data_IF_812216755358
#
_entry.id   IF_812216755358
#
_cell.length_a   1.000
_cell.length_b   1.000
_cell.length_c   1.000
_cell.angle_alpha   90.00
_cell.angle_beta   90.00
_cell.angle_gamma   90.00
#
_symmetry.space_group_name_H-M   'P 1'
#
loop_
_entity.id
_entity.type
_entity.pdbx_description
1 polymer ?
#
# COMPACT_ATOMS: atom_id res chain seq x y z
N UNK A 1 8.45 3.38 -20.56
CA UNK A 1 7.12 2.74 -20.53
C UNK A 1 6.49 3.67 -18.99
N UNK A 2 4.95 3.51 -19.30
CA UNK A 2 4.25 4.10 -17.84
C UNK A 2 4.35 2.90 -17.02
N UNK A 3 4.42 3.31 -15.80
CA UNK A 3 4.80 2.64 -14.25
C UNK A 3 3.31 2.34 -13.67
N UNK A 4 2.08 2.80 -14.93
CA UNK A 4 0.65 2.36 -14.39
C UNK A 4 0.09 1.43 -16.07
N UNK A 5 -0.99 0.69 -15.61
CA UNK A 5 -1.68 0.28 -17.03
C UNK A 5 -2.29 1.55 -17.82
N UNK A 6 -2.39 1.29 -19.35
CA UNK A 6 -2.81 2.15 -19.77
C UNK A 6 -4.50 2.17 -19.14
N UNK A 7 -5.01 3.30 -19.27
CA UNK A 7 -7.07 2.59 -19.67
C UNK A 7 -7.39 3.61 -20.51
N UNK A 8 -7.89 2.40 -21.45
CA UNK A 8 -8.59 2.58 -22.59
C UNK A 8 -9.34 3.47 -22.65
N UNK A 9 -10.69 2.90 -21.71
CA UNK A 9 -12.20 3.38 -21.56
C UNK A 9 -12.08 3.69 -19.91
N UNK A 10 -12.94 4.79 -19.51
CA UNK A 10 -13.47 4.42 -18.20
C UNK A 10 -15.49 4.82 -18.76
N UNK A 11 -16.24 4.16 -17.93
CA UNK A 11 -17.71 4.05 -17.84
C UNK A 11 -18.10 4.34 -16.46
N UNK A 12 -18.49 5.34 -15.90
CA UNK A 12 -19.12 5.60 -14.86
C UNK A 12 -20.22 5.56 -14.24
N UNK A 13 -20.67 5.16 -15.55
CA UNK A 13 -22.50 4.76 -15.41
C UNK A 13 -22.82 2.63 -15.45
N UNK A 14 -21.60 2.18 -16.30
CA UNK A 14 -21.67 0.84 -15.95
C UNK A 14 -20.45 0.49 -15.32
N UNK A 15 -19.97 1.27 -14.13
CA UNK A 15 -18.93 0.94 -13.34
C UNK A 15 -17.74 0.27 -14.28
N UNK A 16 -17.54 0.29 -15.27
CA UNK A 16 -16.43 -0.37 -16.32
C UNK A 16 -15.65 0.46 -16.46
N UNK A 17 -14.28 -0.13 -16.78
CA UNK A 17 -12.82 0.36 -17.18
C UNK A 17 -12.17 -1.04 -18.11
N UNK A 18 -11.90 -0.54 -18.93
CA UNK A 18 -11.15 -0.88 -19.89
C UNK A 18 -9.47 -0.68 -20.06
N UNK A 19 -8.76 -1.21 -19.61
CA UNK A 19 -7.23 -1.05 -19.60
C UNK A 19 -6.36 -2.42 -20.07
N UNK A 20 -4.84 -1.67 -20.40
CA UNK A 20 -3.92 -2.22 -20.72
C UNK A 20 -3.89 -4.04 -20.03
N UNK A 21 -3.68 -4.88 -21.47
CA UNK A 21 -3.82 -6.47 -20.82
C UNK A 21 -2.19 -6.52 -20.35
N UNK A 22 -1.77 -7.04 -19.28
CA UNK A 22 -0.56 -7.29 -18.46
C UNK A 22 0.03 -8.63 -19.17
N UNK A 23 -0.18 -8.93 -20.19
CA UNK A 23 0.18 -9.92 -20.65
C UNK A 23 2.03 -10.44 -20.49
N UNK A 24 2.56 -11.48 -20.45
CA UNK A 24 3.66 -11.84 -19.94
C UNK A 24 4.70 -10.88 -18.42
N UNK A 25 3.75 -10.44 -17.73
CA UNK A 25 3.76 -10.20 -16.14
C UNK A 25 3.22 -11.16 -15.29
N UNK A 26 3.48 -10.87 -14.23
CA UNK A 26 3.02 -11.61 -13.05
C UNK A 26 2.61 -10.77 -11.62
N UNK A 27 1.90 -11.04 -11.09
CA UNK A 27 1.58 -10.31 -9.71
C UNK A 27 3.01 -10.64 -8.84
N UNK A 28 3.52 -9.44 -8.60
CA UNK A 28 4.82 -9.09 -7.56
C UNK A 28 5.09 -10.28 -6.35
N UNK A 29 4.05 -10.04 -5.38
CA UNK A 29 3.57 -11.44 -5.00
C UNK A 29 3.84 -12.85 -5.15
N UNK A 30 3.04 -13.45 -5.61
CA UNK A 30 3.43 -14.76 -6.70
C UNK A 30 5.13 -14.85 -6.72
N UNK A 31 5.36 -14.03 -7.75
CA UNK A 31 7.23 -14.32 -8.17
C UNK A 31 8.15 -14.19 -6.95
N UNK A 32 7.83 -13.36 -5.99
CA UNK A 32 8.20 -13.51 -4.70
C UNK A 32 8.37 -14.60 -3.72
N UNK A 33 7.09 -15.14 -3.94
CA UNK A 33 7.00 -16.33 -3.26
C UNK A 33 7.82 -17.65 -3.75
N UNK A 34 7.72 -17.14 -4.85
CA UNK A 34 9.02 -18.35 -5.99
C UNK A 34 10.57 -17.73 -5.96
N UNK A 35 10.56 -17.10 -4.89
CA UNK A 35 12.23 -16.35 -5.19
C UNK A 35 12.54 -16.15 -5.56
N UNK A 36 11.72 -15.25 -6.95
CA UNK A 36 12.07 -14.81 -8.01
C UNK A 36 12.49 -13.24 -7.68
N UNK A 37 14.02 -12.92 -8.29
CA UNK A 37 14.52 -11.39 -8.01
C UNK A 37 13.92 -10.72 -9.18
N UNK A 38 14.08 -9.65 -9.38
CA UNK A 38 13.64 -8.08 -10.25
C UNK A 38 14.72 -7.39 -9.98
N UNK A 39 15.07 -7.17 -10.66
CA UNK A 39 16.63 -6.29 -10.44
C UNK A 39 16.09 -4.71 -10.56
N UNK A 40 15.25 -4.53 -12.04
CA UNK A 40 14.69 -3.37 -12.02
C UNK A 40 13.88 -2.38 -11.40
N UNK A 41 13.07 -3.35 -10.70
CA UNK A 41 12.10 -2.94 -9.42
C UNK A 41 12.21 -1.54 -8.23
N UNK A 42 13.40 -1.73 -7.94
CA UNK A 42 14.05 -0.31 -7.19
C UNK A 42 14.13 0.74 -7.59
N UNK A 43 14.00 1.02 -8.62
CA UNK A 43 14.73 2.11 -9.97
C UNK A 43 13.23 2.88 -10.01
N UNK A 44 12.42 1.50 -10.69
CA UNK A 44 10.65 2.06 -10.95
C UNK A 44 10.05 2.11 -10.22
N UNK A 45 10.06 1.33 -8.70
CA UNK A 45 9.18 1.87 -8.03
C UNK A 45 9.41 3.22 -6.93
N UNK A 46 10.64 3.36 -7.08
CA UNK A 46 11.31 4.86 -6.59
C UNK A 46 10.58 5.75 -7.47
N UNK A 47 10.22 5.54 -8.62
CA UNK A 47 10.03 6.38 -10.03
C UNK A 47 9.00 6.70 -9.56
N UNK A 48 7.67 5.48 -9.53
CA UNK A 48 6.30 5.28 -9.41
C UNK A 48 6.23 6.51 -7.78
N UNK A 49 6.74 6.41 -6.42
CA UNK A 49 6.92 6.45 -5.59
C UNK A 49 7.23 8.61 -5.77
N UNK A 50 8.26 9.01 -6.37
CA UNK A 50 8.47 10.22 -6.42
C UNK A 50 7.61 10.77 -7.31
N UNK A 51 6.86 10.26 -8.36
CA UNK A 51 5.94 10.86 -9.63
C UNK A 51 4.78 11.15 -8.68
N UNK A 52 3.92 10.59 -7.78
CA UNK A 52 2.77 10.03 -6.97
C UNK A 52 3.15 11.02 -5.89
N UNK A 53 3.70 11.01 -5.07
CA UNK A 53 4.12 11.18 -3.36
C UNK A 53 4.96 12.68 -3.41
N UNK A 54 6.13 12.70 -4.02
CA UNK A 54 6.89 14.12 -3.99
C UNK A 54 6.38 15.19 -4.89
N UNK A 55 5.53 15.00 -6.09
CA UNK A 55 5.12 15.84 -6.83
C UNK A 55 3.94 16.12 -6.58
N UNK A 56 3.11 15.58 -5.90
CA UNK A 56 1.55 15.83 -5.34
C UNK A 56 1.87 17.08 -3.82
N UNK A 57 3.22 17.22 -3.11
CA UNK A 57 3.17 18.00 -1.80
C UNK A 57 2.93 19.20 -2.17
N UNK A 58 2.42 19.83 -1.17
CA UNK A 58 2.90 21.67 -1.45
C UNK A 58 4.04 22.44 -1.54
N UNK A 59 5.17 21.47 -1.63
CA UNK A 59 6.76 21.86 -1.68
C UNK A 59 6.81 22.09 -3.57
N UNK A 60 6.05 21.12 -4.20
CA UNK A 60 6.58 21.03 -5.59
C UNK A 60 5.15 21.74 -6.46
N UNK A 61 3.74 22.00 -5.86
CA UNK A 61 2.23 21.42 -6.49
C UNK A 61 1.47 22.95 -5.93
N UNK A 62 1.69 23.54 -7.25
CA UNK A 62 0.40 25.02 -6.58
C UNK A 62 -0.79 24.58 -5.21
N UNK A 63 -0.74 25.46 -4.47
CA UNK A 63 -1.54 25.17 -3.60
C UNK A 63 -2.85 25.06 -3.91
N UNK A 64 -3.13 26.21 -4.31
CA UNK A 64 -4.84 25.80 -5.13
C UNK A 64 -5.61 25.09 -5.90
N UNK A 65 -4.48 24.41 -7.03
CA UNK A 65 -4.66 23.19 -7.27
C UNK A 65 -4.28 22.08 -6.48
N UNK A 66 -3.52 22.02 -5.55
CA UNK A 66 -3.08 20.70 -4.48
C UNK A 66 -4.31 21.01 -3.50
N UNK A 67 -5.12 21.54 -3.11
CA UNK A 67 -6.25 21.83 -2.46
C UNK A 67 -7.63 21.79 -2.89
N UNK A 68 -7.82 21.88 -4.72
CA UNK A 68 -8.90 21.04 -5.27
C UNK A 68 -8.90 19.58 -5.25
N UNK A 69 -7.37 18.84 -5.93
CA UNK A 69 -7.38 17.52 -5.42
C UNK A 69 -7.11 16.96 -4.50
N UNK A 70 -6.78 17.71 -3.07
CA UNK A 70 -7.55 17.14 -1.59
C UNK A 70 -8.93 17.14 -1.44
N UNK A 71 -9.47 17.35 -2.25
CA UNK A 71 -11.17 17.61 -2.32
C UNK A 71 -11.86 16.80 -2.90
N UNK A 72 -10.74 16.17 -4.30
CA UNK A 72 -11.31 15.47 -5.46
C UNK A 72 -11.06 13.94 -4.91
N UNK A 73 -10.26 14.17 -4.05
CA UNK A 73 -9.60 12.34 -3.92
C UNK A 73 -10.10 12.22 -2.30
N UNK A 74 -10.98 12.72 -2.18
CA UNK A 74 -11.82 12.72 -0.84
C UNK A 74 -12.17 10.91 -0.97
N UNK A 75 -12.05 10.00 0.17
CA UNK A 75 -12.07 8.73 -0.02
C UNK A 75 -12.58 8.26 0.92
N UNK A 76 -13.44 8.24 1.94
CA UNK A 76 -14.27 8.56 3.30
C UNK A 76 -14.36 6.52 3.34
N UNK A 77 -14.88 6.11 3.03
CA UNK A 77 -15.15 4.66 2.32
C UNK A 77 -14.17 3.64 2.94
N UNK A 78 -13.29 3.77 1.73
CA UNK A 78 -12.05 3.32 1.82
C UNK A 78 -11.18 3.64 3.07
N UNK A 79 -10.63 4.71 3.45
CA UNK A 79 -9.80 5.14 4.36
C UNK A 79 -10.81 4.99 6.03
N UNK A 80 -11.87 4.53 5.85
CA UNK A 80 -12.39 3.74 7.20
C UNK A 80 -12.13 2.37 7.61
N UNK A 81 -11.75 1.91 5.99
CA UNK A 81 -11.69 0.06 5.97
C UNK A 81 -9.98 0.21 6.50
N UNK A 82 -9.48 1.04 5.75
CA UNK A 82 -7.91 0.87 6.35
C UNK A 82 -7.98 1.63 7.70
N UNK A 83 -8.29 2.30 8.27
CA UNK A 83 -8.37 2.93 9.63
C UNK A 83 -8.43 1.77 10.83
N UNK A 84 -9.64 1.02 10.25
CA UNK A 84 -9.97 -0.30 10.87
C UNK A 84 -9.16 -1.31 10.96
N UNK A 85 -8.96 -1.80 9.66
CA UNK A 85 -8.35 -3.25 9.54
C UNK A 85 -6.75 -3.21 9.43
N UNK A 86 -6.00 -1.94 9.13
CA UNK A 86 -5.06 -1.75 9.63
C UNK A 86 -4.04 -1.48 11.00
N UNK A 87 -5.29 -0.24 11.24
CA UNK A 87 -4.39 0.73 12.82
C UNK A 87 -5.10 -0.12 13.63
N UNK A 88 -6.37 -0.52 13.27
CA UNK A 88 -7.16 -0.89 15.02
C UNK A 88 -7.32 -2.05 15.13
N UNK A 89 -8.14 -3.36 14.37
CA UNK A 89 -8.30 -4.69 14.76
C UNK A 89 -6.95 -5.47 14.56
N UNK A 90 -5.36 -5.61 13.95
CA UNK A 90 -4.72 -6.55 13.91
C UNK A 90 -3.70 -6.10 15.37
N UNK A 91 -4.49 -5.40 15.88
CA UNK A 91 -3.49 -4.51 16.97
C UNK A 91 -4.50 -4.94 18.25
N UNK A 92 -5.76 -4.64 18.28
CA UNK A 92 -6.54 -4.39 19.35
C UNK A 92 -7.42 -5.73 19.24
N UNK A 93 -7.97 -5.97 18.30
CA UNK A 93 -9.03 -7.25 18.20
C UNK A 93 -10.50 -7.28 19.01
N UNK A 94 -10.89 -5.96 18.66
CA UNK A 94 -11.36 -5.93 19.53
C UNK A 94 -13.22 -6.57 18.90
N UNK A 95 -13.09 -6.95 17.53
CA UNK A 95 -13.97 -8.26 16.62
C UNK A 95 -13.64 -9.23 17.27
N UNK A 96 -12.57 -9.27 17.73
CA UNK A 96 -12.50 -11.12 17.98
C UNK A 96 -12.34 -12.16 16.78
N UNK A 97 -11.35 -11.73 15.39
CA UNK A 97 -11.88 -11.84 14.28
C UNK A 97 -10.43 -12.27 13.69
N UNK A 98 -9.65 -11.88 14.34
CA UNK A 98 -8.14 -11.74 13.85
C UNK A 98 -7.93 -13.37 13.65
N UNK A 99 -7.42 -13.82 12.72
CA UNK A 99 -6.74 -15.26 12.38
C UNK A 99 -5.42 -14.93 12.41
N UNK A 100 -5.15 -15.48 13.41
CA UNK A 100 -3.54 -15.88 14.24
C UNK A 100 -2.94 -17.05 13.67
N UNK A 101 -1.80 -17.47 13.24
CA UNK A 101 -1.16 -18.73 12.70
C UNK A 101 -0.68 -19.62 14.59
N UNK A 102 -1.38 -20.25 14.79
CA UNK A 102 -1.22 -21.32 15.81
C UNK A 102 -0.12 -20.99 16.80
N UNK A 103 1.11 -21.51 15.96
CA UNK A 103 2.54 -21.33 16.43
C UNK A 103 3.16 -20.09 17.18
N UNK A 104 2.34 -18.93 16.51
CA UNK A 104 2.57 -17.61 17.08
C UNK A 104 1.49 -16.68 17.84
N UNK A 105 0.40 -17.69 18.37
CA UNK A 105 -0.93 -17.24 19.22
C UNK A 105 -0.28 -16.38 20.55
N UNK A 106 0.55 -17.20 21.55
CA UNK A 106 1.13 -16.85 22.90
C UNK A 106 1.54 -15.45 22.22
N UNK A 107 2.55 -15.50 21.61
CA UNK A 107 3.48 -14.51 21.70
C UNK A 107 2.59 -13.37 21.05
N UNK A 108 1.78 -12.97 20.53
CA UNK A 108 0.68 -12.26 19.93
C UNK A 108 0.00 -12.09 21.01
N UNK A 109 -0.99 -12.68 21.82
CA UNK A 109 -1.46 -12.32 22.96
C UNK A 109 -0.96 -11.49 23.88
N UNK A 110 0.70 -12.16 24.08
CA UNK A 110 1.25 -11.31 25.04
C UNK A 110 2.01 -9.89 24.80
N UNK A 111 2.80 -10.06 23.66
CA UNK A 111 3.80 -9.02 22.96
C UNK A 111 3.08 -8.05 22.42
N UNK A 112 1.90 -8.50 21.70
CA UNK A 112 0.78 -7.56 20.75
C UNK A 112 -0.52 -6.83 21.35
N UNK A 113 -0.86 -7.77 22.13
CA UNK A 113 -2.15 -7.62 22.64
C UNK A 113 -2.01 -6.61 23.85
N UNK A 114 -1.27 -7.11 24.68
CA UNK A 114 -1.00 -6.26 26.07
C UNK A 114 -0.04 -5.20 26.08
N UNK A 115 0.61 -5.00 24.83
CA UNK A 115 1.33 -3.38 24.82
C UNK A 115 0.99 -2.59 24.42
N UNK A 116 1.07 -1.67 25.87
CA UNK A 116 -0.35 -0.05 25.85
C UNK A 116 0.75 0.83 24.58
N UNK A 117 2.32 0.36 24.50
CA UNK A 117 3.08 1.56 24.13
C UNK A 117 3.04 1.18 22.68
N UNK A 118 3.14 0.06 22.56
CA UNK A 118 2.84 -0.45 20.52
C UNK A 118 0.88 0.10 20.37
N UNK A 119 0.46 -0.15 21.23
CA UNK A 119 -1.01 1.01 21.12
C UNK A 119 -1.32 2.30 20.94
N UNK A 120 -0.76 3.01 21.76
CA UNK A 120 -0.18 3.93 21.47
C UNK A 120 0.13 4.64 20.48
N UNK A 121 1.57 4.49 19.69
CA UNK A 121 2.47 4.84 18.56
C UNK A 121 1.08 4.10 17.04
N UNK A 122 0.73 3.14 17.53
CA UNK A 122 -0.03 3.01 16.12
C UNK A 122 -1.57 4.27 15.98
N UNK A 123 -1.73 4.32 17.17
CA UNK A 123 -3.08 4.99 17.33
C UNK A 123 -2.79 6.60 16.86
N UNK A 124 -1.15 7.13 17.31
CA UNK A 124 -0.75 8.12 16.50
C UNK A 124 -0.74 8.11 15.59
N UNK A 125 0.12 6.86 14.56
CA UNK A 125 -0.51 6.48 13.21
C UNK A 125 -1.65 6.92 12.16
N UNK A 126 -2.38 6.05 13.14
CA UNK A 126 -3.87 6.62 12.97
C UNK A 126 -4.47 7.39 12.46
N UNK A 127 -4.10 8.66 13.72
CA UNK A 127 -4.17 9.90 13.38
C UNK A 127 -3.73 10.66 12.65
N UNK A 128 -2.42 10.50 12.32
CA UNK A 128 -2.10 11.28 11.37
C UNK A 128 -2.25 10.41 9.58
N UNK A 129 -2.63 9.24 9.33
CA UNK A 129 -3.53 8.55 8.40
C UNK A 129 -4.60 9.58 8.21
N UNK A 130 -5.22 9.61 9.02
CA UNK A 130 -7.12 10.30 9.41
C UNK A 130 -6.77 12.02 8.97
N UNK A 131 -5.62 12.75 8.93
CA UNK A 131 -5.37 13.75 9.27
C UNK A 131 -4.62 14.43 8.63
N UNK A 132 -3.32 13.85 8.24
CA UNK A 132 -2.16 14.74 7.41
C UNK A 132 -2.59 14.46 6.10
N UNK A 133 -2.81 15.21 5.38
CA UNK A 133 -2.97 15.50 3.58
C UNK A 133 -1.78 15.62 2.96
N UNK A 134 -0.39 15.13 3.40
CA UNK A 134 0.92 15.34 2.81
C UNK A 134 0.89 15.50 1.12
N UNK A 135 0.63 14.18 0.58
CA UNK A 135 0.74 13.68 -1.00
C UNK A 135 -0.38 12.72 -1.47
N UNK A 136 -0.33 12.99 -2.38
CA UNK A 136 -1.97 11.80 -3.04
C UNK A 136 -0.91 10.28 -2.86
N UNK A 137 -1.47 9.62 -2.07
CA UNK A 137 -0.88 8.14 -1.80
C UNK A 137 -1.53 7.27 -2.72
N UNK A 138 -1.22 5.82 -2.83
CA UNK A 138 -1.93 4.51 -3.44
C UNK A 138 -2.97 4.56 -2.39
N UNK A 139 -2.23 4.08 -0.85
CA UNK A 139 -3.12 3.62 -0.02
C UNK A 139 -3.39 2.13 0.36
N UNK A 140 -2.77 1.19 -0.13
CA UNK A 140 -2.13 0.10 -1.05
C UNK A 140 -1.36 -0.56 -1.29
N UNK A 141 -0.28 -0.02 -1.61
CA UNK A 141 0.74 -0.33 -1.86
C UNK A 141 1.71 -1.30 -2.03
N UNK A 142 0.74 -2.82 -2.16
CA UNK A 142 1.60 -4.26 -1.38
C UNK A 142 1.48 -4.66 -2.43
N UNK A 143 2.60 -5.76 -2.81
CA UNK A 143 3.19 -6.31 -3.79
C UNK A 143 2.22 -7.77 -4.47
N UNK A 144 0.84 -7.19 -4.20
CA UNK A 144 -0.42 -7.72 -4.98
C UNK A 144 -0.87 -6.88 -5.67
N UNK A 145 -0.58 -5.94 -5.54
CA UNK A 145 -0.87 -4.54 -6.16
C UNK A 145 0.07 -3.73 -7.47
N UNK A 146 0.70 -5.11 -7.78
CA UNK A 146 2.43 -4.28 -8.62
C UNK A 146 1.94 -5.78 -9.67
N UNK A 147 2.35 -5.66 -11.33
CA UNK A 147 2.64 -6.46 -11.92
C UNK A 147 3.82 -6.35 -12.26
N UNK A 148 4.39 -7.44 -12.76
CA UNK A 148 6.32 -7.41 -12.63
C UNK A 148 6.22 -8.70 -13.39
N UNK A 149 7.72 -8.30 -14.53
CA UNK A 149 8.88 -9.56 -15.30
C UNK A 149 10.05 -8.27 -15.12
N UNK A 150 10.99 -9.44 -15.60
CA UNK A 150 12.24 -8.60 -15.35
C UNK A 150 12.68 -7.29 -16.00
N UNK A 151 11.81 -6.70 -17.04
CA UNK A 151 12.13 -5.11 -17.26
C UNK A 151 11.00 -4.13 -16.83
N UNK A 152 9.89 -4.44 -16.47
CA UNK A 152 9.12 -3.73 -16.35
C UNK A 152 7.97 -3.85 -15.10
N UNK A 153 7.39 -2.63 -14.25
CA UNK A 153 6.90 -2.83 -13.22
C UNK A 153 5.77 -1.74 -13.21
N UNK A 154 4.21 -2.55 -13.06
CA UNK A 154 3.16 -2.02 -13.29
C UNK A 154 2.42 -1.86 -12.28
N UNK A 155 2.45 -0.57 -11.37
CA UNK A 155 1.34 -0.23 -10.26
C UNK A 155 0.31 -0.12 -11.05
N UNK A 156 -0.88 -0.85 -10.35
CA UNK A 156 -2.44 -0.66 -10.86
C UNK A 156 -3.08 -1.08 -9.25
N UNK A 157 -4.83 -0.95 -9.25
CA UNK A 157 -5.73 -0.80 -8.10
C UNK A 157 -5.50 0.43 -7.11
N UNK A 158 -5.50 1.23 -7.53
CA UNK A 158 -5.54 3.08 -6.97
C UNK A 158 -6.83 3.16 -5.73
N UNK A 159 -7.37 2.12 -5.65
CA UNK A 159 -8.91 2.49 -5.28
C UNK A 159 -9.08 3.11 -3.98
N UNK A 160 -7.80 2.97 -3.26
CA UNK A 160 -7.67 3.22 -2.02
C UNK A 160 -6.84 4.93 -1.75
N UNK A 161 -6.80 5.54 -3.23
CA UNK A 161 -5.85 6.44 -3.15
C UNK A 161 -6.63 7.77 -2.52
N UNK A 162 -5.86 8.34 -1.80
CA UNK A 162 -6.33 10.01 -1.31
C UNK A 162 -5.16 10.49 -0.56
N UNK A 163 -5.00 11.94 -0.28
CA UNK A 163 -3.95 12.81 0.06
C UNK A 163 -3.69 12.61 1.64
N UNK A 164 -2.89 11.33 1.84
CA UNK A 164 -2.57 10.98 2.96
C UNK A 164 -0.47 11.31 3.39
N UNK A 165 -0.80 10.28 4.32
CA UNK A 165 0.84 10.76 4.56
C UNK A 165 1.75 9.80 3.89
N UNK A 166 2.76 10.22 3.21
CA UNK A 166 3.54 9.23 2.29
C UNK A 166 4.49 8.33 2.89
N UNK A 167 4.74 8.60 4.15
CA UNK A 167 5.62 7.45 4.46
C UNK A 167 4.59 5.68 4.85
N UNK A 168 3.24 5.93 4.57
CA UNK A 168 2.42 4.79 4.56
C UNK A 168 2.68 4.08 3.49
N UNK A 169 2.38 4.49 2.15
CA UNK A 169 3.09 4.21 0.80
C UNK A 169 4.78 3.30 0.75
N UNK A 170 5.62 3.97 1.55
CA UNK A 170 7.18 3.86 1.76
C UNK A 170 6.73 2.50 2.62
N UNK A 171 6.43 3.06 3.51
CA UNK A 171 6.34 1.79 4.58
C UNK A 171 5.77 0.23 4.03
N UNK A 172 4.60 0.85 3.52
CA UNK A 172 3.81 -1.23 2.53
C UNK A 172 4.84 -1.90 1.59
N UNK A 173 5.63 -0.66 0.75
CA UNK A 173 6.25 -1.70 -0.03
C UNK A 173 7.99 -2.17 0.73
N UNK A 174 8.21 -1.36 1.76
CA UNK A 174 9.20 -2.02 2.61
C UNK A 174 8.86 -3.15 3.15
N UNK A 175 7.99 -3.25 3.91
CA UNK A 175 7.38 -4.15 4.67
C UNK A 175 7.22 -5.61 3.80
N UNK A 176 7.12 -5.47 2.72
CA UNK A 176 6.57 -6.50 1.77
C UNK A 176 7.49 -7.09 1.55
N UNK A 177 8.78 -6.44 1.04
CA UNK A 177 9.98 -6.84 1.18
C UNK A 177 10.53 -7.57 1.71
N UNK A 178 10.11 -7.16 3.29
CA UNK A 178 10.98 -7.91 4.75
C UNK A 178 9.95 -9.06 4.60
N UNK A 179 8.79 -9.45 4.29
CA UNK A 179 7.91 -10.55 4.23
C UNK A 179 8.93 -11.40 3.47
N UNK A 180 8.98 -10.94 2.36
CA UNK A 180 9.72 -11.55 1.08
C UNK A 180 11.26 -12.74 1.44
N UNK A 181 11.82 -11.72 2.14
CA UNK A 181 13.30 -11.23 2.58
C UNK A 181 13.08 -12.87 3.55
N UNK A 182 12.24 -12.52 4.90
CA UNK A 182 11.71 -13.86 5.68
C UNK A 182 11.41 -14.87 5.36
N UNK A 183 10.35 -15.02 4.48
CA UNK A 183 10.11 -16.42 3.52
C UNK A 183 11.11 -16.88 3.21
N UNK A 184 12.10 -16.28 1.98
CA UNK A 184 13.61 -16.90 1.59
C UNK A 184 14.51 -16.91 2.65
N UNK A 185 14.63 -16.81 3.27
CA UNK A 185 15.32 -17.19 4.59
C UNK A 185 15.00 -18.41 5.32
N UNK A 186 13.59 -18.52 5.44
CA UNK A 186 13.31 -19.81 6.14
C UNK A 186 13.11 -20.87 5.31
N UNK A 187 13.37 -20.77 3.82
CA UNK A 187 13.92 -21.85 2.93
C UNK A 187 15.28 -22.25 2.79
N UNK A 188 15.95 -21.86 3.03
CA UNK A 188 17.93 -21.90 2.96
C UNK A 188 18.01 -22.42 4.45
N UNK A 189 16.63 -22.93 5.09
CA UNK A 189 17.27 -24.08 6.15
C UNK A 189 17.23 -25.77 5.64
#
# INVERSE_FOLDING_TARGET
>A
PGLVPEVYLYDGVMCAMIMEDMVGHTMMRTGLIHHEVYPKFPDQITTFLVNCLLMTTDIVMDHQKRKALVREFSNPELCDITENLVFGEPILNYNGRNDVFPPVKDFVETEIYQDEKLKAEVAKLKFRFMNYAQSLIHGDLHTGSVFINQEHTFVFDPEFAFFGPMGYDIGNVIANLFFAWANGNATIK
#
